data_IF_478536637171
#
_entry.id   IF_478536637171
#
_cell.length_a   1.000
_cell.length_b   1.000
_cell.length_c   1.000
_cell.angle_alpha   90.00
_cell.angle_beta   90.00
_cell.angle_gamma   90.00
#
_symmetry.space_group_name_H-M   'P 1'
#
loop_
_entity.id
_entity.type
_entity.pdbx_description
1 polymer ?
#
# COMPACT_ATOMS: atom_id res chain seq x y z
N UNK A 1 2.82 10.66 28.78
CA UNK A 1 2.79 11.48 27.31
C UNK A 1 4.09 10.25 26.40
N UNK A 2 3.73 9.70 25.31
CA UNK A 2 4.99 8.98 24.82
C UNK A 2 4.90 9.28 23.55
N UNK A 3 6.12 9.47 23.08
CA UNK A 3 6.24 9.49 21.21
C UNK A 3 5.74 8.75 20.33
N UNK A 4 4.59 9.47 19.49
CA UNK A 4 4.30 8.86 18.13
C UNK A 4 4.97 8.31 17.55
N UNK A 5 5.26 6.75 17.29
CA UNK A 5 6.07 6.31 16.81
C UNK A 5 5.71 6.38 15.00
N UNK A 6 6.29 7.17 14.41
CA UNK A 6 5.86 7.15 12.99
C UNK A 6 7.28 6.65 12.16
N UNK A 7 6.37 5.49 12.23
CA UNK A 7 7.46 4.08 11.14
C UNK A 7 6.35 3.55 10.32
N UNK A 8 6.87 3.73 9.43
CA UNK A 8 7.07 2.41 8.47
C UNK A 8 7.99 2.34 7.94
N UNK A 9 8.85 2.90 8.91
CA UNK A 9 10.57 2.78 8.69
C UNK A 9 10.99 3.10 10.25
N UNK A 10 11.36 1.87 10.98
CA UNK A 10 11.88 1.90 12.24
C UNK A 10 13.65 2.64 11.73
N UNK A 11 13.88 3.94 11.58
CA UNK A 11 15.74 4.22 11.90
C UNK A 11 16.52 4.66 11.12
N UNK A 12 16.92 4.95 10.57
CA UNK A 12 18.74 4.66 9.85
C UNK A 12 18.35 5.82 8.20
N UNK A 13 18.25 7.07 9.01
CA UNK A 13 19.22 8.29 7.77
C UNK A 13 20.13 8.57 8.80
N UNK A 14 21.99 7.65 8.22
CA UNK A 14 22.66 8.02 8.61
C UNK A 14 23.05 8.06 7.12
N UNK A 15 23.57 9.48 6.46
CA UNK A 15 24.15 9.34 5.08
C UNK A 15 25.74 8.83 4.81
N UNK A 16 25.83 8.28 4.47
CA UNK A 16 27.44 7.51 4.15
C UNK A 16 27.47 7.81 2.39
N UNK A 17 28.56 8.66 1.97
CA UNK A 17 28.62 9.32 0.83
C UNK A 17 29.17 7.71 0.09
N UNK A 18 27.92 8.10 -0.97
CA UNK A 18 28.44 7.26 -2.61
C UNK A 18 30.11 7.05 -2.81
N UNK A 19 30.85 5.90 -2.66
CA UNK A 19 32.12 6.09 -3.33
C UNK A 19 31.89 4.90 -4.82
N UNK A 20 32.38 5.65 -5.47
CA UNK A 20 32.06 5.50 -6.63
C UNK A 20 32.70 3.77 -7.55
N UNK A 21 32.21 2.80 -7.49
CA UNK A 21 32.51 1.64 -8.34
C UNK A 21 33.09 1.27 -9.55
N UNK A 22 34.45 0.75 -9.68
CA UNK A 22 35.05 1.28 -11.17
C UNK A 22 34.47 -0.07 -12.52
N UNK A 23 33.56 0.24 -13.25
CA UNK A 23 32.90 -0.39 -14.39
C UNK A 23 33.87 -1.70 -15.18
N UNK A 24 33.50 -2.82 -15.01
CA UNK A 24 34.26 -3.53 -15.50
C UNK A 24 34.17 -4.04 -17.01
N UNK A 25 35.21 -3.72 -18.03
CA UNK A 25 35.19 -3.91 -19.54
C UNK A 25 35.02 -5.60 -19.93
N UNK A 26 34.21 -5.65 -20.91
CA UNK A 26 33.76 -7.10 -21.00
C UNK A 26 34.62 -6.93 -22.87
N UNK A 27 35.28 -7.71 -23.17
CA UNK A 27 35.75 -8.07 -24.46
C UNK A 27 35.16 -9.49 -24.73
N UNK A 28 34.69 -8.99 -26.04
CA UNK A 28 33.14 -10.12 -26.33
C UNK A 28 34.58 -11.06 -27.23
N UNK A 29 35.05 -12.07 -27.48
CA UNK A 29 35.43 -13.11 -28.28
C UNK A 29 33.74 -13.79 -28.96
N UNK A 30 33.80 -13.68 -30.39
CA UNK A 30 32.58 -14.26 -30.79
C UNK A 30 32.97 -16.03 -31.19
N UNK A 31 33.18 -16.98 -30.60
CA UNK A 31 33.01 -18.39 -31.36
C UNK A 31 32.08 -18.99 -31.67
N UNK A 32 32.17 -18.92 -32.69
CA UNK A 32 31.20 -19.56 -33.70
C UNK A 32 31.06 -21.17 -33.46
N UNK A 33 29.45 -21.70 -33.28
CA UNK A 33 28.94 -23.02 -32.72
C UNK A 33 27.89 -23.43 -33.88
N UNK A 34 28.07 -24.79 -34.78
CA UNK A 34 27.35 -24.93 -35.88
C UNK A 34 25.86 -25.23 -35.31
N UNK A 35 24.96 -24.45 -35.87
CA UNK A 35 23.39 -25.15 -35.35
C UNK A 35 22.72 -26.05 -36.06
N UNK A 36 22.41 -27.10 -35.46
CA UNK A 36 21.94 -28.42 -35.99
C UNK A 36 20.34 -28.13 -36.03
N UNK A 37 19.68 -28.92 -37.27
CA UNK A 37 18.40 -28.35 -37.76
C UNK A 37 17.07 -28.92 -36.65
N UNK A 38 16.59 -27.23 -36.62
CA UNK A 38 15.36 -27.25 -36.14
C UNK A 38 13.71 -27.92 -36.58
N UNK A 39 13.39 -29.46 -37.04
CA UNK A 39 12.29 -30.00 -37.12
C UNK A 39 10.83 -28.84 -36.52
N UNK A 40 10.11 -28.26 -37.41
CA UNK A 40 9.15 -27.53 -37.40
C UNK A 40 7.91 -28.71 -37.23
N UNK A 41 7.70 -28.57 -35.23
CA UNK A 41 6.67 -28.96 -35.06
C UNK A 41 5.57 -27.16 -34.96
N UNK A 42 3.92 -27.21 -35.88
CA UNK A 42 3.09 -26.62 -35.46
C UNK A 42 2.69 -26.43 -33.92
N UNK A 43 2.57 -25.27 -33.55
CA UNK A 43 2.18 -25.17 -32.25
C UNK A 43 0.36 -25.32 -32.58
N UNK A 44 -0.76 -25.75 -32.20
CA UNK A 44 -2.02 -25.48 -32.60
C UNK A 44 -2.35 -24.35 -31.39
N UNK A 45 -3.30 -23.76 -31.22
CA UNK A 45 -3.40 -22.53 -30.74
C UNK A 45 -3.95 -22.81 -29.24
N UNK A 46 -3.14 -22.76 -28.37
CA UNK A 46 -3.64 -22.79 -26.94
C UNK A 46 -4.99 -21.94 -26.82
N UNK A 47 -6.00 -22.22 -26.60
CA UNK A 47 -7.13 -21.37 -25.65
C UNK A 47 -6.85 -20.87 -24.47
N UNK A 48 -7.34 -19.46 -24.48
CA UNK A 48 -7.18 -18.73 -23.18
C UNK A 48 -7.83 -19.45 -22.23
N UNK A 49 -7.20 -19.39 -21.18
CA UNK A 49 -7.51 -19.72 -19.73
C UNK A 49 -8.75 -19.55 -19.62
N UNK A 50 -9.58 -20.60 -19.34
CA UNK A 50 -11.21 -20.08 -18.78
C UNK A 50 -11.14 -19.51 -17.64
N UNK A 51 -11.36 -18.84 -17.28
CA UNK A 51 -11.72 -18.11 -16.03
C UNK A 51 -12.70 -18.56 -15.65
N UNK A 52 -12.80 -19.45 -14.22
CA UNK A 52 -13.52 -20.54 -14.02
C UNK A 52 -14.42 -18.92 -12.91
N UNK A 53 -15.63 -19.00 -12.43
CA UNK A 53 -15.90 -18.36 -11.47
C UNK A 53 -15.70 -18.47 -10.63
N UNK A 54 -15.20 -17.41 -9.25
CA UNK A 54 -14.26 -17.86 -7.94
C UNK A 54 -15.57 -18.78 -7.18
N UNK A 55 -14.82 -19.49 -6.55
CA UNK A 55 -15.07 -20.56 -5.68
C UNK A 55 -15.35 -19.70 -4.48
N UNK A 56 -16.94 -19.48 -3.87
CA UNK A 56 -17.17 -18.91 -2.25
C UNK A 56 -17.14 -19.24 -1.64
N UNK A 57 -16.49 -20.65 -1.36
CA UNK A 57 -15.50 -21.41 -0.37
C UNK A 57 -13.90 -21.20 -0.26
N UNK A 58 -13.55 -20.48 -1.16
CA UNK A 58 -11.94 -20.20 -1.03
C UNK A 58 -11.44 -19.11 0.04
N UNK A 59 -10.52 -19.51 0.74
CA UNK A 59 -10.38 -19.46 1.57
C UNK A 59 -8.24 -19.31 1.57
N UNK A 60 -7.75 -18.30 2.72
CA UNK A 60 -6.23 -18.09 2.47
C UNK A 60 -5.72 -18.45 3.51
N UNK A 61 -4.85 -19.05 4.18
CA UNK A 61 -4.71 -19.10 5.59
C UNK A 61 -3.96 -17.39 6.00
N UNK A 62 -4.01 -17.55 7.66
CA UNK A 62 -3.80 -16.41 8.43
C UNK A 62 -2.23 -16.27 7.72
N UNK A 63 -1.40 -15.22 7.12
CA UNK A 63 -0.28 -15.10 7.10
C UNK A 63 0.88 -15.24 8.32
N UNK A 64 1.76 -15.90 8.39
CA UNK A 64 2.31 -16.09 9.22
C UNK A 64 3.23 -15.46 9.93
N UNK A 65 3.86 -14.33 9.11
CA UNK A 65 4.57 -13.36 9.26
C UNK A 65 3.61 -12.02 9.95
N UNK A 66 2.60 -12.48 10.20
CA UNK A 66 1.60 -11.35 11.10
C UNK A 66 1.53 -11.59 12.72
N UNK A 67 1.50 -13.15 12.11
CA UNK A 67 0.34 -14.26 13.68
C UNK A 67 1.98 -14.81 14.69
N UNK A 68 2.92 -15.09 13.81
CA UNK A 68 4.18 -15.58 14.90
C UNK A 68 5.56 -14.48 14.53
N UNK A 69 5.81 -14.17 15.82
CA UNK A 69 5.33 -13.92 17.30
C UNK A 69 3.91 -12.68 16.34
N UNK A 70 3.09 -12.31 17.33
CA UNK A 70 1.90 -11.56 17.58
C UNK A 70 2.71 -10.34 17.62
N UNK A 71 2.64 -9.39 16.87
CA UNK A 71 3.05 -8.02 17.04
C UNK A 71 1.76 -6.61 16.93
N UNK A 72 1.30 -6.29 17.99
CA UNK A 72 0.01 -5.49 17.97
C UNK A 72 0.63 -4.23 17.71
N UNK A 73 -0.32 -3.09 16.37
CA UNK A 73 0.31 -2.17 16.39
C UNK A 73 -0.58 -1.35 16.77
N UNK A 74 -0.20 -0.64 18.28
CA UNK A 74 -0.90 0.20 19.55
C UNK A 74 -1.45 1.19 18.88
N UNK A 75 -0.86 1.89 17.68
CA UNK A 75 -1.48 3.25 17.00
C UNK A 75 -2.94 3.15 16.65
N UNK A 76 -3.01 1.99 16.30
CA UNK A 76 -4.56 1.58 15.31
C UNK A 76 -5.63 1.00 16.59
N UNK A 77 -4.56 -0.20 16.95
CA UNK A 77 -5.38 -1.12 18.21
C UNK A 77 -6.05 0.04 19.23
N UNK A 78 -5.58 1.24 19.35
CA UNK A 78 -6.41 2.60 20.31
C UNK A 78 -6.85 3.18 19.44
N UNK A 79 -6.57 3.69 18.42
CA UNK A 79 -7.17 4.79 17.61
C UNK A 79 -8.47 4.77 17.16
N UNK A 80 -8.55 3.60 16.44
CA UNK A 80 -9.83 3.10 15.54
C UNK A 80 -10.89 2.55 16.49
N UNK A 81 -10.76 2.29 17.66
CA UNK A 81 -12.10 1.84 18.63
C UNK A 81 -12.48 3.34 19.24
N UNK A 82 -11.25 3.85 19.40
CA UNK A 82 -11.46 5.28 20.07
C UNK A 82 -12.48 6.52 18.87
N UNK A 83 -12.12 6.20 17.96
CA UNK A 83 -12.62 7.28 16.88
C UNK A 83 -14.24 6.89 16.37
N UNK A 84 -14.31 5.40 16.77
CA UNK A 84 -15.60 5.19 16.80
C UNK A 84 -16.73 5.72 18.20
N UNK A 85 -15.87 5.38 19.15
CA UNK A 85 -16.53 5.57 20.39
C UNK A 85 -16.67 6.84 20.59
N UNK A 86 -16.20 7.67 20.06
CA UNK A 86 -16.58 9.13 19.95
C UNK A 86 -17.38 9.56 18.94
N UNK A 87 -17.40 8.88 17.80
CA UNK A 87 -18.92 8.96 16.69
C UNK A 87 -19.52 8.55 17.38
N UNK A 88 -20.23 7.64 17.92
CA UNK A 88 -21.22 6.76 18.62
C UNK A 88 -22.05 8.25 19.48
N UNK A 89 -20.87 9.24 20.33
CA UNK A 89 -21.72 10.50 20.57
C UNK A 89 -22.72 11.34 20.08
N UNK A 90 -22.65 11.07 18.77
CA UNK A 90 -23.73 11.41 17.37
C UNK A 90 -25.01 11.16 18.21
N UNK A 91 -25.33 10.01 18.87
CA UNK A 91 -26.66 9.77 19.19
C UNK A 91 -27.13 10.14 20.46
N UNK A 92 -26.03 10.80 21.41
CA UNK A 92 -26.49 11.59 22.58
C UNK A 92 -27.12 12.87 21.72
N UNK A 93 -28.38 13.18 22.32
CA UNK A 93 -28.53 14.47 22.00
C UNK A 93 -28.41 15.92 22.06
N UNK A 94 -27.22 16.09 23.15
CA UNK A 94 -26.68 16.75 23.26
C UNK A 94 -25.08 17.43 22.72
N UNK A 95 -24.77 16.27 21.98
CA UNK A 95 -23.72 16.39 20.99
C UNK A 95 -24.24 16.27 19.28
N UNK A 96 -25.61 16.11 19.09
CA UNK A 96 -25.74 15.92 17.74
C UNK A 96 -26.17 17.33 17.00
N UNK A 97 -25.66 17.92 16.01
CA UNK A 97 -25.73 18.64 15.51
C UNK A 97 -26.08 18.74 13.52
N UNK A 98 -27.02 19.29 13.21
CA UNK A 98 -27.09 19.00 11.60
C UNK A 98 -26.10 19.63 10.79
N UNK A 99 -25.55 20.74 11.56
CA UNK A 99 -24.45 21.37 10.66
C UNK A 99 -22.95 20.16 10.76
N UNK A 100 -22.87 19.65 12.12
CA UNK A 100 -22.30 18.69 11.78
C UNK A 100 -22.53 17.46 10.78
N UNK A 101 -23.31 16.97 11.10
CA UNK A 101 -23.87 15.91 9.70
C UNK A 101 -23.46 16.53 8.43
N UNK A 102 -24.06 17.68 8.28
CA UNK A 102 -23.70 18.34 6.67
C UNK A 102 -21.82 18.77 7.00
N UNK A 103 -21.15 18.90 7.68
CA UNK A 103 -19.76 18.96 7.54
C UNK A 103 -18.90 17.89 7.39
N UNK A 104 -19.64 16.50 7.97
CA UNK A 104 -19.10 15.04 7.84
C UNK A 104 -19.24 14.79 7.03
N UNK A 105 -20.51 14.95 5.99
CA UNK A 105 -20.61 14.31 4.61
C UNK A 105 -20.16 15.29 3.95
N UNK A 106 -19.66 16.61 3.75
CA UNK A 106 -18.43 17.41 3.29
C UNK A 106 -17.46 16.87 3.09
N UNK A 107 -17.16 16.26 4.57
CA UNK A 107 -15.94 15.95 4.73
C UNK A 107 -15.44 14.48 4.39
N UNK A 108 -16.77 13.61 3.98
CA UNK A 108 -16.05 12.36 3.15
C UNK A 108 -15.96 12.49 1.97
N UNK A 109 -16.36 13.68 1.09
CA UNK A 109 -16.03 14.02 -0.78
C UNK A 109 -14.52 14.75 -0.70
N UNK A 110 -14.48 15.32 0.60
CA UNK A 110 -13.20 16.84 0.65
C UNK A 110 -11.98 15.70 0.74
N UNK A 111 -12.39 14.69 1.66
CA UNK A 111 -10.91 14.10 2.49
C UNK A 111 -10.92 13.08 1.39
N UNK A 112 -11.83 12.30 2.03
CA UNK A 112 -11.70 11.08 1.28
C UNK A 112 -12.07 10.34 0.01
N UNK A 113 -13.18 11.13 -0.96
CA UNK A 113 -13.06 10.96 -2.30
C UNK A 113 -12.02 11.94 -3.15
N UNK A 114 -11.16 13.39 -2.54
CA UNK A 114 -10.60 13.75 -3.59
C UNK A 114 -9.10 13.35 -2.80
N UNK A 115 -8.62 13.10 -1.43
CA UNK A 115 -7.54 12.97 -0.93
C UNK A 115 -7.48 11.11 -1.16
N UNK A 116 -8.54 10.53 -0.92
CA UNK A 116 -8.09 8.63 -1.33
C UNK A 116 -8.63 8.41 -2.42
N UNK A 117 -9.33 8.62 -3.40
CA UNK A 117 -9.87 7.95 -4.24
C UNK A 117 -9.09 8.55 -5.40
N UNK A 118 -9.15 10.15 -5.31
CA UNK A 118 -8.51 10.75 -6.45
C UNK A 118 -6.86 11.00 -6.22
N UNK A 119 -6.69 11.16 -5.43
CA UNK A 119 -5.04 11.45 -4.61
C UNK A 119 -3.96 10.69 -4.57
N UNK A 120 -4.32 9.70 -3.22
CA UNK A 120 -3.66 8.57 -3.32
C UNK A 120 -3.70 7.42 -4.03
N UNK A 121 -4.85 6.58 -4.26
CA UNK A 121 -5.11 5.87 -5.48
C UNK A 121 -5.21 5.65 -6.77
N UNK A 122 -5.80 6.93 -7.60
CA UNK A 122 -5.85 7.29 -9.10
C UNK A 122 -4.32 7.43 -9.12
N UNK A 123 -3.92 9.07 -8.59
CA UNK A 123 -3.21 9.66 -9.25
C UNK A 123 -1.58 9.34 -8.72
N UNK A 124 -1.71 9.02 -7.39
CA UNK A 124 -0.43 8.08 -6.27
C UNK A 124 0.50 6.84 -6.92
N UNK A 125 -1.10 6.23 -6.43
CA UNK A 125 -0.26 4.71 -6.55
C UNK A 125 -0.98 4.22 -8.45
N UNK A 126 -1.78 4.50 -8.95
CA UNK A 126 -2.35 3.90 -10.06
C UNK A 126 -1.41 4.69 -11.46
N UNK A 127 -1.28 6.06 -11.18
CA UNK A 127 -0.55 7.24 -12.20
C UNK A 127 -1.92 7.14 -13.24
N UNK A 128 -3.38 7.62 -13.14
CA UNK A 128 -4.14 7.59 -14.08
C UNK A 128 -4.37 8.72 -14.38
N UNK A 129 -3.53 9.60 -14.24
CA UNK A 129 -4.04 10.85 -14.65
C UNK A 129 -2.57 12.01 -14.59
N UNK A 130 -1.82 12.62 -15.22
CA UNK A 130 -0.77 13.41 -14.88
C UNK A 130 -1.77 14.92 -14.30
N UNK A 131 -0.57 15.52 -13.02
CA UNK A 131 -1.15 16.51 -12.26
C UNK A 131 -0.12 17.33 -12.17
N UNK A 132 -0.23 18.69 -12.34
CA UNK A 132 1.04 20.06 -11.78
C UNK A 132 0.89 19.77 -9.97
N UNK A 133 2.89 19.61 -9.73
CA UNK A 133 3.20 19.07 -8.29
C UNK A 133 1.91 19.67 -7.20
N UNK A 134 2.08 20.98 -7.28
CA UNK A 134 1.28 21.77 -6.52
C UNK A 134 -0.56 21.53 -6.25
N UNK A 135 -1.06 20.86 -7.26
CA UNK A 135 -2.21 19.75 -7.28
C UNK A 135 -2.15 18.80 -6.50
N UNK A 136 -1.57 17.89 -6.97
CA UNK A 136 -1.31 16.56 -6.61
C UNK A 136 -0.28 16.40 -5.08
N UNK A 137 0.20 17.62 -4.88
CA UNK A 137 0.65 17.62 -3.45
C UNK A 137 -0.71 17.92 -2.49
N UNK A 138 -1.69 18.95 -2.85
CA UNK A 138 -2.65 19.64 -1.86
C UNK A 138 -3.62 18.68 -2.09
N UNK A 139 -3.66 17.47 -2.91
CA UNK A 139 -4.35 15.79 -2.86
C UNK A 139 -3.88 15.11 -1.68
N UNK A 140 -2.49 14.92 -1.99
CA UNK A 140 -1.54 14.28 -0.89
C UNK A 140 -2.76 14.75 0.41
N UNK A 141 -2.20 16.12 0.34
CA UNK A 141 -2.42 16.25 2.39
C UNK A 141 -3.82 16.19 2.67
N UNK A 142 -4.63 16.57 1.60
CA UNK A 142 -6.42 15.71 1.76
C UNK A 142 -6.65 13.95 2.24
N UNK A 143 -5.59 13.77 1.74
CA UNK A 143 -5.42 12.25 1.77
C UNK A 143 -4.80 12.04 3.49
N UNK A 144 -3.98 12.38 3.58
CA UNK A 144 -3.33 12.78 5.15
C UNK A 144 -4.07 13.03 6.09
N UNK A 145 -5.10 13.77 6.16
CA UNK A 145 -6.05 13.98 7.08
C UNK A 145 -7.18 12.89 6.96
N UNK A 146 -7.40 11.96 6.21
CA UNK A 146 -8.05 10.44 6.98
C UNK A 146 -7.40 9.58 7.71
N UNK A 147 -6.21 10.06 8.42
CA UNK A 147 -5.08 8.61 9.17
C UNK A 147 -5.44 8.15 8.94
N UNK A 148 -5.66 7.53 7.16
CA UNK A 148 -5.22 6.31 6.46
C UNK A 148 -3.56 6.19 5.96
N UNK A 149 -2.87 6.44 7.04
CA UNK A 149 -1.45 6.40 6.58
C UNK A 149 -0.62 7.79 6.10
N UNK A 150 0.72 6.90 5.96
CA UNK A 150 1.05 8.62 5.27
C UNK A 150 1.05 7.92 3.45
N UNK A 151 1.42 8.84 2.88
CA UNK A 151 1.13 8.98 1.22
C UNK A 151 2.05 7.54 0.66
N UNK A 152 3.34 7.38 0.61
CA UNK A 152 4.25 6.07 0.58
C UNK A 152 3.57 4.99 1.36
N UNK A 153 3.63 4.98 2.99
CA UNK A 153 2.92 3.87 3.32
C UNK A 153 1.93 3.25 2.67
N UNK A 154 0.56 3.78 2.75
CA UNK A 154 -0.22 3.95 1.63
C UNK A 154 -0.12 3.09 0.09
N UNK A 155 0.57 3.71 -0.42
CA UNK A 155 0.97 3.40 -2.28
C UNK A 155 1.68 2.47 -2.06
N UNK A 156 2.30 1.79 -0.88
CA UNK A 156 2.68 0.62 -0.93
C UNK A 156 1.94 -0.24 -0.93
N UNK A 157 1.26 -0.45 0.17
CA UNK A 157 0.04 -1.26 1.02
C UNK A 157 -0.37 -1.64 -0.73
N UNK A 158 -1.24 -0.49 -1.16
CA UNK A 158 -2.17 -0.36 -2.17
C UNK A 158 -1.38 -1.21 -3.37
N UNK A 159 -0.13 -1.08 -3.94
CA UNK A 159 0.86 -1.35 -4.57
C UNK A 159 0.64 -3.38 -4.19
N UNK A 160 1.39 -3.25 -3.35
CA UNK A 160 1.16 -5.02 -3.11
C UNK A 160 -0.32 -5.72 -3.27
N UNK A 161 -1.39 -4.99 -2.53
CA UNK A 161 -2.83 -5.50 -2.83
C UNK A 161 -2.91 -5.95 -4.12
N UNK A 162 -3.05 -4.83 -4.47
CA UNK A 162 -3.28 -5.12 -6.52
C UNK A 162 -2.49 -6.17 -7.18
N UNK A 163 -1.25 -6.30 -6.74
CA UNK A 163 -0.19 -7.40 -7.51
C UNK A 163 -0.08 -8.75 -6.72
N UNK A 164 -1.13 -9.09 -5.66
CA UNK A 164 -0.88 -10.13 -4.96
C UNK A 164 -2.37 -10.13 -4.73
N UNK A 165 -3.78 -9.57 -5.53
CA UNK A 165 -5.22 -9.99 -5.12
C UNK A 165 -5.33 -11.70 -4.82
N UNK A 166 -6.08 -11.59 -3.98
CA UNK A 166 -6.62 -12.69 -3.58
C UNK A 166 -5.60 -14.18 -3.15
N UNK A 167 -4.53 -13.80 -3.05
CA UNK A 167 -3.60 -14.81 -2.73
C UNK A 167 -2.65 -14.29 -1.97
N UNK A 168 -1.82 -15.25 -1.34
CA UNK A 168 -0.56 -14.46 -0.34
C UNK A 168 0.27 -14.03 -1.66
N UNK A 169 1.14 -12.99 -0.84
CA UNK A 169 1.22 -12.10 0.11
C UNK A 169 0.56 -11.31 0.34
N UNK A 170 -1.21 -10.63 -0.19
CA UNK A 170 -1.67 -9.78 -0.07
C UNK A 170 -1.81 -9.34 1.66
N UNK A 171 -1.75 -8.23 2.21
CA UNK A 171 -1.73 -7.49 3.37
C UNK A 171 -3.20 -7.86 3.81
N UNK A 172 -4.42 -7.61 3.05
CA UNK A 172 -5.66 -7.19 3.50
C UNK A 172 -6.64 -8.43 2.59
N UNK A 173 -6.10 -9.52 2.26
CA UNK A 173 -7.25 -9.87 1.48
C UNK A 173 -8.60 -10.08 2.61
N UNK A 174 -9.44 -10.45 2.74
CA UNK A 174 -11.14 -10.76 2.88
C UNK A 174 -11.41 -12.08 2.97
N UNK A 175 -10.15 -12.73 1.86
CA UNK A 175 -10.14 -14.63 1.97
C UNK A 175 -9.44 -15.27 3.00
N UNK A 176 -8.71 -14.42 4.58
CA UNK A 176 -8.55 -14.82 5.12
C UNK A 176 -9.37 -14.85 6.22
N UNK A 177 -10.28 -13.46 6.48
CA UNK A 177 -11.23 -13.26 7.15
C UNK A 177 -12.19 -12.16 6.79
N UNK A 178 -13.22 -11.67 6.93
CA UNK A 178 -13.90 -10.37 6.55
C UNK A 178 -13.16 -9.92 8.01
N UNK A 179 -12.92 -9.74 9.12
CA UNK A 179 -12.43 -8.88 10.21
C UNK A 179 -10.93 -8.47 9.63
N UNK A 180 -10.19 -9.95 9.15
CA UNK A 180 -8.66 -9.15 8.71
C UNK A 180 -8.96 -8.41 7.34
N UNK A 181 -9.93 -8.55 6.65
CA UNK A 181 -9.36 -7.84 5.59
C UNK A 181 -10.44 -6.27 5.38
N UNK A 182 -11.07 -6.33 6.56
CA UNK A 182 -11.44 -4.98 7.10
C UNK A 182 -11.00 -4.12 7.79
N UNK A 183 -10.16 -4.46 8.90
CA UNK A 183 -9.43 -3.90 10.05
C UNK A 183 -8.26 -4.85 10.76
N UNK A 184 -8.24 -6.26 10.66
CA UNK A 184 -6.91 -6.81 11.59
C UNK A 184 -6.24 -6.61 11.09
N UNK A 185 -5.91 -6.70 9.50
CA UNK A 185 -4.35 -6.49 8.95
C UNK A 185 -3.48 -5.20 9.27
N UNK A 186 -4.47 -4.06 10.33
CA UNK A 186 -4.24 -2.98 10.12
C UNK A 186 -3.26 -2.68 12.29
N UNK A 187 -4.24 -4.05 12.37
CA UNK A 187 -3.69 -4.11 14.09
C UNK A 187 -2.72 -5.07 14.53
N UNK A 188 -2.45 -5.52 13.43
CA UNK A 188 -1.15 -6.49 13.80
C UNK A 188 0.05 -6.24 12.83
N UNK A 189 1.42 -6.40 12.94
CA UNK A 189 2.29 -6.21 11.91
C UNK A 189 2.70 -7.18 11.77
N UNK A 190 2.76 -6.81 9.93
CA UNK A 190 2.93 -8.14 9.19
C UNK A 190 4.48 -7.28 8.59
N UNK A 191 5.17 -8.48 8.64
CA UNK A 191 6.81 -8.31 8.82
C UNK A 191 7.13 -8.57 7.40
N UNK A 192 6.60 -9.30 6.25
CA UNK A 192 7.14 -9.10 4.78
C UNK A 192 6.27 -7.71 4.25
N UNK A 193 6.39 -6.41 5.36
CA UNK A 193 5.74 -5.28 4.49
C UNK A 193 6.41 -4.08 5.29
N UNK A 194 7.12 -4.38 6.45
CA UNK A 194 7.88 -3.74 7.33
C UNK A 194 9.63 -3.41 7.06
N UNK A 195 9.76 -3.94 5.89
CA UNK A 195 11.29 -4.08 5.67
C UNK A 195 11.28 -3.36 4.63
N UNK A 196 12.29 -2.08 5.18
CA UNK A 196 12.71 -1.12 4.40
C UNK A 196 12.89 -0.56 3.09
N UNK A 197 13.30 -2.69 2.37
CA UNK A 197 13.91 -2.76 1.33
C UNK A 197 12.19 -2.98 0.14
N UNK A 198 11.47 -3.33 0.55
CA UNK A 198 10.00 -3.74 -0.17
C UNK A 198 9.38 -2.12 0.24
N UNK A 199 9.31 -1.48 1.21
CA UNK A 199 9.09 -0.24 1.15
C UNK A 199 9.69 0.67 -0.01
N UNK A 200 10.72 1.02 -0.17
CA UNK A 200 11.23 1.89 -1.23
C UNK A 200 11.26 0.69 -2.90
N UNK A 201 11.10 -0.19 -2.69
CA UNK A 201 10.65 -0.95 -3.86
C UNK A 201 9.43 -0.68 -4.88
N UNK A 202 8.30 -0.34 -3.66
CA UNK A 202 6.88 0.31 -3.94
C UNK A 202 6.88 1.66 -3.94
N UNK A 203 7.73 2.25 -3.74
CA UNK A 203 7.46 4.15 -3.11
C UNK A 203 8.60 4.64 -3.82
N UNK A 204 9.60 4.25 -4.87
CA UNK A 204 10.67 4.98 -5.15
C UNK A 204 10.63 5.95 -5.90
N UNK A 205 9.59 6.10 -6.39
CA UNK A 205 8.46 7.27 -7.37
C UNK A 205 8.41 8.41 -6.42
N UNK A 206 7.62 8.19 -5.47
CA UNK A 206 7.23 9.02 -4.23
C UNK A 206 8.27 9.62 -3.09
N UNK A 207 9.08 8.94 -2.69
CA UNK A 207 9.93 9.11 -1.58
C UNK A 207 11.15 10.04 -2.74
N UNK A 208 11.17 10.03 -3.87
CA UNK A 208 12.34 11.00 -4.71
C UNK A 208 12.16 12.15 -4.51
N UNK A 209 10.88 12.83 -3.72
CA UNK A 209 9.98 13.97 -3.71
C UNK A 209 10.13 14.25 -2.00
N UNK A 210 10.63 15.54 -2.09
CA UNK A 210 11.27 16.06 -0.97
C UNK A 210 10.02 16.27 0.55
N UNK A 211 9.17 16.92 -0.29
CA UNK A 211 7.52 16.83 -0.10
C UNK A 211 6.98 15.91 0.39
N UNK A 212 6.94 14.18 -0.19
CA UNK A 212 6.53 13.50 0.16
C UNK A 212 7.73 12.70 1.71
N UNK A 213 8.68 12.48 1.58
CA UNK A 213 9.57 12.18 2.43
C UNK A 213 9.65 12.95 3.32
N UNK A 214 8.94 14.60 3.91
CA UNK A 214 8.32 15.09 4.44
C UNK A 214 7.33 14.70 5.55
N UNK A 215 6.59 13.79 4.85
CA UNK A 215 5.15 13.42 5.60
C UNK A 215 5.48 12.18 6.07
N UNK A 216 6.61 11.47 5.49
CA UNK A 216 6.74 9.90 6.12
C UNK A 216 7.34 10.16 7.83
#
# INVERSE_FOLDING_TARGET
MGPFDHTCLPGIFKQTPLRSLPQPTYSMSIDIVPEKPTQSVAQEPSNPPKVLPADPSQTLPWPETAIEPVQVRWRYAISIPLIHLLACLAFVPWFFSWTGVALSILGLYVFGTLGINIGYHRLLTHRGMNAPKWFEHTLALLGVCTMQDTPACWVAMHRIHHQHSDHQPDPHSPLVTFLWGHFGWLMFENRDFTNVKDYQRFTRDLLKDPFYLKLE
#
